data_IF_729377822852
#
_entry.id   IF_729377822852
#
_cell.length_a   1.000
_cell.length_b   1.000
_cell.length_c   1.000
_cell.angle_alpha   90.00
_cell.angle_beta   90.00
_cell.angle_gamma   90.00
#
_symmetry.space_group_name_H-M   'P 1'
#
loop_
_entity.id
_entity.type
_entity.pdbx_description
1 polymer ?
#
# COMPACT_ATOMS: atom_id res chain seq x y z
N UNK A 1 -6.44 -42.32 -25.02
CA UNK A 1 -5.07 -41.74 -25.48
C UNK A 1 -6.25 -40.95 -26.06
N UNK A 2 -5.63 -39.69 -26.49
CA UNK A 2 -5.76 -38.63 -26.99
C UNK A 2 -5.05 -37.43 -26.71
N UNK A 3 -4.05 -37.19 -27.86
CA UNK A 3 -3.33 -36.05 -27.58
C UNK A 3 -3.16 -35.18 -28.72
N UNK A 4 -3.74 -33.76 -28.08
CA UNK A 4 -3.48 -32.61 -28.67
C UNK A 4 -2.71 -31.86 -28.00
N UNK A 5 -1.54 -31.90 -27.60
CA UNK A 5 -0.45 -30.47 -27.09
C UNK A 5 -0.32 -30.19 -28.31
N UNK A 6 -0.51 -29.34 -28.68
CA UNK A 6 0.31 -28.21 -30.09
C UNK A 6 1.62 -27.61 -29.37
N UNK A 7 2.40 -28.30 -30.72
CA UNK A 7 3.70 -28.24 -30.49
C UNK A 7 4.54 -26.59 -30.56
N UNK A 8 4.86 -25.95 -29.54
CA UNK A 8 5.09 -24.42 -29.41
C UNK A 8 6.20 -23.83 -30.77
N UNK A 9 7.08 -25.12 -31.57
CA UNK A 9 8.21 -24.83 -32.10
C UNK A 9 7.85 -24.37 -33.90
N UNK A 10 6.58 -24.08 -33.90
CA UNK A 10 6.24 -24.08 -35.53
C UNK A 10 5.56 -22.74 -35.68
N UNK A 11 5.71 -21.80 -34.41
CA UNK A 11 5.54 -20.26 -34.83
C UNK A 11 6.16 -19.58 -35.86
N UNK A 12 5.04 -19.68 -37.30
CA UNK A 12 5.20 -18.44 -38.02
C UNK A 12 4.45 -17.18 -37.99
N UNK A 13 4.91 -15.94 -37.75
CA UNK A 13 4.10 -14.40 -37.92
C UNK A 13 3.35 -14.41 -39.15
N UNK A 14 2.84 -13.68 -39.16
CA UNK A 14 1.42 -13.51 -39.89
C UNK A 14 2.02 -13.08 -41.02
N UNK A 15 3.24 -11.78 -40.55
CA UNK A 15 3.62 -10.78 -41.46
C UNK A 15 5.02 -11.18 -41.31
N UNK A 16 6.38 -11.69 -41.88
CA UNK A 16 7.43 -11.47 -41.69
C UNK A 16 8.39 -10.16 -41.94
N UNK A 17 7.64 -9.34 -42.32
CA UNK A 17 8.38 -7.95 -42.81
C UNK A 17 7.59 -6.31 -41.31
N UNK A 18 7.05 -7.18 -40.43
CA UNK A 18 6.35 -6.14 -39.80
C UNK A 18 8.15 -5.18 -38.80
N UNK A 19 7.86 -4.03 -39.27
CA UNK A 19 9.26 -3.21 -38.61
C UNK A 19 8.79 -2.79 -36.77
N UNK A 20 7.93 -3.80 -36.43
CA UNK A 20 8.02 -3.46 -34.83
C UNK A 20 8.15 -4.64 -33.92
N UNK A 21 8.77 -5.95 -34.73
CA UNK A 21 8.69 -7.61 -34.79
C UNK A 21 10.34 -7.35 -34.04
N UNK A 22 11.07 -7.52 -32.62
CA UNK A 22 11.93 -7.37 -31.91
C UNK A 22 13.09 -8.58 -32.55
N UNK A 23 13.86 -7.70 -33.31
CA UNK A 23 15.20 -8.62 -34.08
C UNK A 23 16.02 -9.08 -32.78
N UNK A 24 15.51 -10.67 -32.78
CA UNK A 24 16.89 -11.52 -32.10
C UNK A 24 18.53 -11.12 -32.63
N UNK A 25 18.96 -10.49 -32.81
CA UNK A 25 20.46 -10.38 -32.97
C UNK A 25 21.60 -10.69 -31.73
N UNK A 26 22.56 -11.78 -32.04
CA UNK A 26 23.47 -11.87 -31.08
C UNK A 26 24.32 -10.72 -30.40
N UNK A 27 23.57 -10.35 -30.14
CA UNK A 27 24.95 -9.57 -29.23
C UNK A 27 25.62 -9.58 -28.38
N UNK A 28 26.90 -9.95 -28.30
CA UNK A 28 27.80 -10.62 -27.08
C UNK A 28 27.64 -9.59 -26.13
N UNK A 29 28.01 -11.00 -24.93
CA UNK A 29 28.03 -10.73 -23.53
C UNK A 29 29.87 -9.97 -23.48
N UNK A 30 29.49 -8.23 -23.21
CA UNK A 30 30.81 -7.38 -22.45
C UNK A 30 30.32 -7.13 -21.07
N UNK A 31 31.66 -6.50 -20.45
CA UNK A 31 31.67 -6.35 -19.51
C UNK A 31 31.03 -5.22 -18.25
N UNK A 32 30.82 -4.75 -16.80
CA UNK A 32 30.59 -4.13 -16.82
C UNK A 32 31.37 -2.88 -16.47
N UNK A 33 30.54 -1.55 -16.77
CA UNK A 33 31.51 -0.26 -16.31
C UNK A 33 31.10 0.37 -15.30
N UNK A 34 32.52 0.40 -14.48
CA UNK A 34 32.29 0.68 -13.22
C UNK A 34 32.36 2.27 -13.19
N UNK A 35 31.46 2.76 -11.86
CA UNK A 35 31.13 4.47 -11.10
C UNK A 35 32.99 5.20 -10.62
N UNK A 36 33.37 5.72 -11.31
CA UNK A 36 34.47 6.80 -10.92
C UNK A 36 33.57 8.77 -10.66
N UNK A 37 33.35 8.65 -9.37
CA UNK A 37 32.59 9.84 -8.92
C UNK A 37 34.23 10.59 -8.71
N UNK A 38 34.37 11.74 -9.56
CA UNK A 38 35.39 12.64 -9.78
C UNK A 38 34.77 14.15 -9.40
N UNK A 39 35.36 14.82 -8.11
CA UNK A 39 35.16 15.91 -7.92
C UNK A 39 35.99 16.63 -8.28
N UNK A 40 35.47 18.44 -8.67
CA UNK A 40 36.20 19.60 -8.53
C UNK A 40 35.26 20.72 -8.10
N UNK A 41 35.73 21.47 -6.97
CA UNK A 41 35.22 23.11 -6.61
C UNK A 41 35.81 23.96 -7.50
N UNK A 42 36.20 24.97 -7.69
CA UNK A 42 34.94 25.97 -7.17
C UNK A 42 34.81 27.17 -7.92
N UNK A 43 34.40 28.19 -7.64
CA UNK A 43 34.71 29.20 -6.33
C UNK A 43 33.03 30.58 -7.43
N UNK A 44 32.73 31.36 -6.59
CA UNK A 44 32.54 32.60 -5.78
C UNK A 44 33.95 33.32 -6.25
N UNK A 45 34.05 34.86 -6.10
CA UNK A 45 32.58 35.82 -5.99
C UNK A 45 32.21 36.98 -7.17
N UNK A 46 31.59 38.06 -7.07
CA UNK A 46 31.50 38.78 -5.83
C UNK A 46 30.08 40.25 -6.88
N UNK A 47 29.98 40.88 -5.35
CA UNK A 47 28.69 41.74 -5.97
C UNK A 47 29.41 43.79 -5.87
N UNK A 48 29.38 44.56 -6.31
CA UNK A 48 29.16 45.85 -6.05
C UNK A 48 28.12 46.15 -6.83
N UNK A 49 27.71 47.64 -5.74
CA UNK A 49 26.63 48.61 -6.66
C UNK A 49 27.39 49.92 -5.78
N UNK A 50 26.80 51.09 -6.92
CA UNK A 50 27.10 52.48 -6.26
C UNK A 50 28.60 53.16 -6.88
N UNK A 51 28.96 53.52 -6.62
CA UNK A 51 27.78 55.48 -7.24
C UNK A 51 28.76 56.49 -8.52
N UNK A 52 27.74 57.16 -9.04
CA UNK A 52 27.97 58.74 -9.24
C UNK A 52 29.47 59.41 -10.13
N UNK A 53 29.69 59.14 -11.11
CA UNK A 53 29.63 60.81 -11.91
C UNK A 53 29.59 61.23 -13.08
N UNK A 54 28.62 61.90 -13.69
CA UNK A 54 28.90 62.40 -15.51
C UNK A 54 29.48 64.18 -15.02
N UNK A 55 29.93 64.47 -16.04
CA UNK A 55 29.81 64.52 -17.14
C UNK A 55 30.31 64.11 -18.61
N UNK A 56 29.85 64.89 -19.75
CA UNK A 56 30.27 64.95 -20.90
C UNK A 56 32.24 65.03 -21.39
N UNK A 57 32.66 65.18 -22.13
CA UNK A 57 32.33 64.92 -23.73
C UNK A 57 33.45 64.38 -24.71
N UNK A 58 32.49 63.52 -25.72
CA UNK A 58 33.35 62.85 -26.64
C UNK A 58 32.72 62.65 -27.85
N UNK A 59 31.81 63.35 -28.88
CA UNK A 59 30.80 63.34 -29.99
C UNK A 59 31.49 62.97 -30.81
N UNK A 60 32.63 62.65 -31.35
CA UNK A 60 33.23 61.81 -32.69
C UNK A 60 32.79 60.51 -32.60
N UNK A 61 32.82 59.57 -31.63
CA UNK A 61 31.98 58.15 -32.62
C UNK A 61 30.75 58.26 -32.66
N UNK A 62 29.49 59.43 -32.37
CA UNK A 62 28.60 59.16 -32.79
C UNK A 62 28.15 59.98 -34.28
N UNK A 63 29.24 60.85 -34.31
CA UNK A 63 28.84 60.89 -35.71
C UNK A 63 29.62 60.30 -37.08
N UNK A 64 30.16 59.71 -36.67
CA UNK A 64 31.08 58.24 -37.51
C UNK A 64 29.79 57.29 -37.58
N UNK A 65 29.01 56.90 -36.72
CA UNK A 65 27.94 55.98 -36.75
C UNK A 65 26.64 56.45 -37.50
N UNK A 66 26.18 57.84 -37.07
CA UNK A 66 25.49 58.45 -38.54
C UNK A 66 25.47 58.54 -39.47
N UNK A 67 26.81 58.38 -40.21
CA UNK A 67 27.15 58.68 -41.37
C UNK A 67 27.11 57.41 -42.05
N UNK A 68 27.74 56.22 -41.27
CA UNK A 68 27.17 54.63 -41.87
C UNK A 68 26.03 54.36 -42.07
N UNK A 69 24.95 54.77 -40.85
CA UNK A 69 24.03 55.03 -41.22
C UNK A 69 22.50 55.18 -42.30
N UNK A 70 23.25 56.49 -42.55
CA UNK A 70 22.73 56.94 -43.66
C UNK A 70 23.21 56.58 -45.03
N UNK A 71 24.86 56.10 -45.20
CA UNK A 71 24.94 55.05 -46.77
C UNK A 71 23.92 53.44 -46.88
N UNK A 72 23.91 52.75 -45.15
CA UNK A 72 23.25 51.99 -45.39
C UNK A 72 22.19 52.30 -46.53
N UNK A 73 20.84 52.87 -45.70
CA UNK A 73 19.77 53.57 -46.04
C UNK A 73 19.52 53.77 -47.27
N UNK A 74 20.60 54.59 -47.89
CA UNK A 74 20.67 54.84 -49.28
C UNK A 74 20.95 53.79 -50.24
N UNK A 75 21.78 52.97 -49.84
CA UNK A 75 21.78 51.64 -50.27
C UNK A 75 20.99 50.43 -50.81
N UNK A 76 19.72 50.82 -49.59
CA UNK A 76 18.67 50.25 -49.51
C UNK A 76 17.56 50.45 -50.16
N UNK A 77 17.59 51.82 -50.63
CA UNK A 77 16.51 52.20 -51.61
C UNK A 77 16.64 52.00 -52.78
N UNK A 78 17.55 52.41 -53.26
CA UNK A 78 18.31 52.07 -54.61
C UNK A 78 18.35 50.73 -55.10
N UNK A 79 18.22 49.43 -54.04
CA UNK A 79 17.69 48.14 -54.41
C UNK A 79 16.57 47.45 -54.13
N UNK A 80 15.88 48.29 -53.52
CA UNK A 80 14.16 47.64 -53.61
C UNK A 80 13.74 47.76 -55.25
N UNK A 81 14.12 48.94 -55.49
CA UNK A 81 13.35 49.17 -56.98
C UNK A 81 13.67 48.38 -57.70
N UNK A 82 14.97 47.70 -57.83
CA UNK A 82 15.24 46.18 -59.07
C UNK A 82 15.04 45.19 -58.77
N UNK A 83 14.44 44.69 -57.86
CA UNK A 83 13.20 43.03 -57.67
C UNK A 83 12.31 43.44 -56.71
N UNK A 84 11.16 43.05 -58.08
CA UNK A 84 10.13 42.50 -57.45
C UNK A 84 9.97 41.05 -57.85
N UNK A 85 10.61 40.52 -56.27
CA UNK A 85 10.41 39.40 -55.42
C UNK A 85 8.93 39.16 -55.60
N UNK A 86 8.49 38.24 -56.67
CA UNK A 86 7.06 37.14 -56.42
C UNK A 86 7.11 36.78 -55.69
N UNK A 87 6.37 37.32 -54.72
CA UNK A 87 6.53 36.78 -53.19
C UNK A 87 5.09 35.45 -53.42
N UNK A 88 5.47 34.32 -53.27
CA UNK A 88 4.41 33.52 -53.43
C UNK A 88 3.99 33.13 -52.24
N UNK A 89 2.75 33.46 -51.69
CA UNK A 89 2.23 32.87 -50.60
C UNK A 89 1.57 31.65 -50.88
N UNK A 90 2.01 30.67 -49.78
CA UNK A 90 1.27 29.17 -50.30
C UNK A 90 0.04 29.25 -49.71
N UNK A 91 -0.52 28.06 -50.61
CA UNK A 91 -1.88 27.92 -51.32
C UNK A 91 -2.74 27.79 -49.60
N UNK A 92 -3.50 28.91 -49.49
CA UNK A 92 -4.98 28.83 -48.30
C UNK A 92 -4.89 27.12 -47.93
N UNK A 93 -5.46 26.54 -49.10
CA UNK A 93 -6.66 25.39 -49.03
C UNK A 93 -5.47 24.00 -49.50
N UNK A 94 -3.78 24.40 -49.52
CA UNK A 94 -3.31 23.05 -49.41
C UNK A 94 -2.98 22.02 -48.29
N UNK A 95 -3.12 21.04 -48.10
CA UNK A 95 -2.68 20.25 -47.06
C UNK A 95 -1.26 20.22 -46.64
N UNK A 96 -0.80 20.94 -47.17
CA UNK A 96 1.02 20.62 -46.87
C UNK A 96 1.37 22.39 -46.55
N UNK A 97 0.23 23.26 -46.48
CA UNK A 97 0.47 24.48 -45.51
C UNK A 97 0.48 24.43 -44.18
N UNK A 98 2.01 24.53 -43.75
CA UNK A 98 2.40 24.89 -42.26
C UNK A 98 1.57 25.46 -41.66
N UNK A 99 0.89 26.55 -42.13
CA UNK A 99 0.29 26.95 -40.82
C UNK A 99 -1.36 26.43 -41.05
N UNK A 100 -1.15 25.88 -41.87
CA UNK A 100 -3.12 25.07 -41.56
C UNK A 100 -2.27 23.60 -40.65
N UNK A 101 -1.40 22.81 -40.46
CA UNK A 101 -0.47 21.96 -39.78
C UNK A 101 -0.26 22.38 -38.69
N UNK A 102 0.14 23.74 -38.10
CA UNK A 102 0.13 24.22 -36.77
C UNK A 102 -1.55 24.82 -36.60
N UNK A 103 -2.64 25.32 -37.07
CA UNK A 103 -3.50 25.83 -36.65
C UNK A 103 -4.64 23.79 -36.36
N UNK A 104 -4.59 23.32 -37.16
CA UNK A 104 -4.92 21.71 -36.97
C UNK A 104 -3.94 20.73 -36.27
N UNK A 105 -2.95 21.28 -35.21
CA UNK A 105 -2.99 20.74 -33.63
C UNK A 105 -4.02 20.53 -32.92
N UNK A 106 -5.01 21.43 -33.31
CA UNK A 106 -6.52 20.63 -32.55
C UNK A 106 -7.14 19.67 -33.46
N UNK A 107 -6.65 18.97 -34.32
CA UNK A 107 -7.10 17.94 -34.72
C UNK A 107 -8.41 16.87 -34.26
N UNK A 108 -8.94 16.33 -35.00
CA UNK A 108 -10.13 15.41 -34.80
C UNK A 108 -9.16 14.30 -33.40
N UNK A 109 -8.00 13.40 -34.04
CA UNK A 109 -7.37 12.31 -33.28
C UNK A 109 -6.52 13.22 -32.20
N UNK A 110 -6.26 14.72 -32.09
CA UNK A 110 -5.72 15.01 -30.85
C UNK A 110 -7.63 15.01 -29.94
N UNK A 111 -8.34 15.80 -30.13
CA UNK A 111 -9.73 15.50 -29.73
C UNK A 111 -10.28 14.36 -29.30
N UNK A 112 -10.36 13.10 -29.89
CA UNK A 112 -9.91 12.09 -29.38
C UNK A 112 -9.23 11.70 -28.47
N UNK A 113 -8.18 11.32 -28.61
CA UNK A 113 -6.87 11.31 -27.44
C UNK A 113 -7.41 12.13 -26.27
N UNK A 114 -7.51 13.50 -26.02
CA UNK A 114 -7.89 14.09 -25.00
C UNK A 114 -9.39 13.95 -24.40
N UNK A 115 -10.12 13.56 -25.24
CA UNK A 115 -11.98 13.13 -24.51
C UNK A 115 -11.28 11.68 -24.12
N UNK A 116 -10.71 10.51 -24.53
CA UNK A 116 -10.10 9.30 -24.53
C UNK A 116 -9.30 9.56 -22.77
N UNK A 117 -8.65 10.41 -22.68
CA UNK A 117 -7.80 10.65 -21.74
C UNK A 117 -8.18 11.10 -20.16
N UNK A 118 -9.67 12.18 -21.07
CA UNK A 118 -10.26 12.74 -19.64
C UNK A 118 -11.21 11.77 -19.41
N UNK A 119 -12.04 10.49 -19.78
CA UNK A 119 -12.59 9.36 -19.78
C UNK A 119 -11.34 8.67 -18.57
N UNK A 120 -10.32 8.23 -19.58
CA UNK A 120 -9.77 7.65 -18.85
C UNK A 120 -9.67 8.48 -17.04
N UNK A 121 -9.24 9.85 -17.17
CA UNK A 121 -9.19 10.37 -15.31
C UNK A 121 -10.18 10.34 -14.85
N UNK A 122 -11.89 10.16 -15.50
CA UNK A 122 -12.82 10.16 -15.17
C UNK A 122 -13.33 8.95 -14.57
N UNK A 123 -12.80 8.02 -15.17
CA UNK A 123 -12.86 6.30 -14.62
C UNK A 123 -11.82 5.80 -13.33
N UNK A 124 -10.83 6.86 -13.33
CA UNK A 124 -9.83 6.71 -11.91
C UNK A 124 -10.10 7.33 -10.65
N UNK A 125 -11.28 8.30 -11.46
CA UNK A 125 -12.55 9.29 -10.19
C UNK A 125 -13.31 8.63 -9.66
N UNK A 126 -13.59 7.75 -10.86
CA UNK A 126 -15.25 7.33 -9.97
C UNK A 126 -14.60 5.82 -9.10
N UNK A 127 -15.51 5.78 -8.18
CA UNK A 127 -14.92 4.82 -6.82
C UNK A 127 -15.02 3.11 -7.51
N UNK A 128 -13.84 2.76 -7.88
CA UNK A 128 -13.55 1.56 -8.12
C UNK A 128 -14.26 0.07 -7.02
N UNK A 129 -15.34 0.86 -6.12
CA UNK A 129 -16.02 -0.65 -6.05
C UNK A 129 -17.78 0.12 -6.16
N UNK A 130 -18.36 -0.86 -6.32
CA UNK A 130 -20.20 -0.63 -6.69
C UNK A 130 -20.31 -0.56 -5.08
N UNK A 131 -21.59 -0.19 -5.04
CA UNK A 131 -22.38 -0.52 -3.55
C UNK A 131 -23.05 -1.64 -4.03
N UNK A 132 -23.30 -2.37 -2.89
CA UNK A 132 -23.62 -3.94 -2.63
C UNK A 132 -25.29 -3.21 -2.56
N UNK A 133 -26.12 -4.94 -2.97
CA UNK A 133 -27.83 -4.35 -2.61
C UNK A 133 -28.11 -4.99 -1.43
N UNK A 134 -28.70 -4.67 -0.71
CA UNK A 134 -29.08 -5.00 0.80
C UNK A 134 -29.48 -6.42 0.89
N UNK A 135 -30.30 -7.05 0.00
CA UNK A 135 -30.02 -8.40 -0.04
C UNK A 135 -28.53 -9.55 -0.04
N UNK A 136 -27.45 -8.46 -0.85
CA UNK A 136 -26.04 -9.17 -0.73
C UNK A 136 -25.59 -9.20 0.69
N UNK A 137 -25.71 -7.80 1.09
CA UNK A 137 -25.13 -7.44 2.55
C UNK A 137 -26.36 -8.64 3.66
N UNK A 138 -27.03 -9.35 3.35
CA UNK A 138 -27.70 -9.62 4.74
C UNK A 138 -27.36 -11.02 4.30
N UNK A 139 -27.06 -11.43 3.32
CA UNK A 139 -26.79 -12.92 2.63
C UNK A 139 -25.32 -12.90 3.35
N UNK A 140 -24.07 -12.04 3.41
CA UNK A 140 -22.81 -12.07 3.47
C UNK A 140 -23.25 -12.05 4.74
N UNK A 141 -24.04 -11.26 5.88
CA UNK A 141 -23.92 -11.10 7.26
C UNK A 141 -24.33 -12.70 8.03
N UNK A 142 -25.49 -13.29 7.31
CA UNK A 142 -25.93 -14.12 7.90
C UNK A 142 -25.15 -15.37 7.40
N UNK A 143 -24.41 -15.77 6.55
CA UNK A 143 -22.87 -16.59 6.46
C UNK A 143 -21.91 -16.31 7.90
N UNK A 144 -21.25 -15.20 8.04
CA UNK A 144 -20.34 -15.73 8.40
C UNK A 144 -20.42 -15.07 9.71
N UNK A 145 -21.80 -13.85 10.51
CA UNK A 145 -22.62 -14.01 11.74
C UNK A 145 -21.02 -13.26 12.19
N UNK A 146 -20.47 -13.41 13.65
CA UNK A 146 -19.62 -12.92 14.45
C UNK A 146 -18.08 -13.04 14.00
N UNK A 147 -18.03 -13.13 12.44
CA UNK A 147 -16.86 -12.97 11.63
C UNK A 147 -16.84 -11.05 11.11
N UNK A 148 -18.00 -10.87 11.08
CA UNK A 148 -18.34 -9.68 10.20
C UNK A 148 -18.24 -8.50 11.33
N UNK A 149 -16.97 -7.42 10.93
CA UNK A 149 -16.64 -6.42 11.85
C UNK A 149 -17.24 -5.03 11.58
N UNK A 150 -17.01 -4.71 10.08
CA UNK A 150 -17.27 -3.39 9.32
C UNK A 150 -18.69 -3.70 8.20
N UNK A 151 -19.27 -3.36 8.07
CA UNK A 151 -20.62 -2.93 6.86
C UNK A 151 -20.38 -1.82 5.94
N UNK A 152 -19.70 -1.61 5.33
CA UNK A 152 -20.34 -0.58 4.61
C UNK A 152 -21.31 -0.43 3.39
N UNK A 153 -21.04 0.49 2.66
CA UNK A 153 -22.22 -0.14 1.67
C UNK A 153 -21.25 -0.59 0.13
N UNK A 154 -20.37 -0.37 0.12
CA UNK A 154 -19.36 -0.87 -1.19
C UNK A 154 -18.39 -1.88 -0.29
N UNK A 155 -18.60 -2.53 0.94
CA UNK A 155 -17.72 -3.80 1.26
C UNK A 155 -18.12 -3.77 2.73
N UNK A 156 -18.14 -5.49 2.97
CA UNK A 156 -17.89 -5.99 4.21
C UNK A 156 -16.84 -6.55 4.93
N UNK A 157 -16.47 -6.14 5.67
CA UNK A 157 -14.66 -6.67 6.40
C UNK A 157 -15.58 -7.70 7.49
N UNK A 158 -14.71 -9.23 7.01
CA UNK A 158 -14.81 -9.94 8.12
C UNK A 158 -13.09 -10.91 8.44
N UNK A 159 -13.08 -11.04 9.91
CA UNK A 159 -11.81 -11.51 10.34
C UNK A 159 -12.03 -12.78 11.19
N UNK A 160 -11.10 -13.55 10.76
CA UNK A 160 -11.03 -14.83 11.68
C UNK A 160 -10.17 -14.71 12.89
N UNK A 161 -9.11 -14.04 12.29
CA UNK A 161 -7.83 -14.43 13.46
C UNK A 161 -6.88 -13.36 13.04
N UNK A 162 -5.30 -13.29 12.94
CA UNK A 162 -4.82 -12.87 12.51
C UNK A 162 -4.95 -11.66 11.31
N UNK A 163 -5.35 -12.61 10.60
CA UNK A 163 -5.55 -12.24 9.36
C UNK A 163 -7.57 -12.49 8.92
N UNK A 164 -8.09 -11.58 7.96
CA UNK A 164 -9.32 -11.68 7.74
C UNK A 164 -9.48 -11.30 6.05
N UNK A 165 -10.96 -11.06 5.58
CA UNK A 165 -10.88 -10.80 4.24
C UNK A 165 -12.30 -9.57 3.91
N UNK A 166 -11.92 -9.10 2.79
CA UNK A 166 -13.25 -7.71 2.72
C UNK A 166 -13.28 -8.29 1.56
N UNK A 167 -14.65 -8.27 1.55
CA UNK A 167 -15.76 -8.55 0.28
C UNK A 167 -16.48 -7.15 -0.16
N UNK A 168 -16.37 -6.91 -1.51
CA UNK A 168 -16.90 -5.80 -2.52
C UNK A 168 -17.33 -6.35 -3.86
N UNK A 169 -17.65 -5.45 -4.74
CA UNK A 169 -18.33 -5.34 -5.75
C UNK A 169 -17.76 -4.45 -6.91
N UNK A 170 -16.25 -5.07 -7.65
CA UNK A 170 -15.71 -4.15 -8.26
C UNK A 170 -16.28 -3.26 -9.09
N UNK A 171 -15.99 -2.00 -9.55
CA UNK A 171 -16.83 -1.08 -11.06
C UNK A 171 -16.14 -1.29 -11.89
N UNK A 172 -14.83 -2.46 -11.99
CA UNK A 172 -14.42 -1.64 -13.29
C UNK A 172 -14.63 -3.09 -14.17
N UNK A 173 -14.42 -4.15 -12.98
CA UNK A 173 -14.85 -5.47 -14.55
C UNK A 173 -16.27 -6.62 -13.46
N UNK A 174 -17.24 -5.68 -12.79
CA UNK A 174 -17.91 -5.77 -12.31
C UNK A 174 -18.92 -7.17 -11.51
N UNK A 175 -17.55 -7.42 -11.08
CA UNK A 175 -17.16 -8.90 -10.47
C UNK A 175 -16.80 -8.57 -8.88
N UNK A 176 -17.70 -9.89 -7.88
CA UNK A 176 -17.27 -9.66 -6.39
C UNK A 176 -16.32 -10.15 -6.04
N UNK A 177 -15.61 -9.64 -5.19
CA UNK A 177 -13.91 -9.60 -4.78
C UNK A 177 -14.16 -10.23 -3.73
N UNK A 178 -13.05 -10.98 -3.32
CA UNK A 178 -12.68 -11.76 -2.35
C UNK A 178 -11.17 -11.47 -1.55
N UNK A 179 -10.89 -10.47 -0.97
CA UNK A 179 -9.45 -10.33 -0.94
C UNK A 179 -8.79 -10.32 0.52
N UNK A 180 -7.79 -11.28 0.87
CA UNK A 180 -6.88 -11.21 1.89
C UNK A 180 -6.73 -9.77 2.71
N UNK A 181 -6.46 -9.73 4.38
CA UNK A 181 -6.12 -8.78 4.56
C UNK A 181 -5.71 -9.01 6.17
N UNK A 182 -4.72 -8.54 6.64
CA UNK A 182 -3.70 -8.60 7.83
C UNK A 182 -4.63 -7.42 8.95
N UNK A 183 -4.38 -7.41 9.96
CA UNK A 183 -4.91 -6.84 11.27
C UNK A 183 -4.10 -6.18 11.61
N UNK A 184 -3.49 -5.13 12.66
CA UNK A 184 -2.68 -4.77 13.72
C UNK A 184 -3.09 -5.56 14.85
N UNK A 185 -2.25 -5.94 15.59
CA UNK A 185 -1.76 -6.19 17.19
C UNK A 185 -2.31 -5.36 17.81
N UNK A 186 -2.98 -5.16 19.14
CA UNK A 186 -4.23 -5.47 18.91
C UNK A 186 -5.22 -5.26 18.56
N UNK A 187 -6.14 -5.40 17.95
CA UNK A 187 -6.87 -4.73 16.87
C UNK A 187 -8.09 -4.32 17.54
N UNK A 188 -8.52 -3.16 17.54
CA UNK A 188 -9.59 -2.26 17.77
C UNK A 188 -10.95 -2.69 17.34
N UNK A 189 -11.93 -2.84 17.67
CA UNK A 189 -13.20 -3.21 16.84
C UNK A 189 -13.96 -1.83 16.92
N UNK A 190 -13.72 -0.75 17.38
CA UNK A 190 -14.25 0.61 17.26
C UNK A 190 -13.47 1.24 16.41
N UNK A 191 -12.55 1.69 16.17
CA UNK A 191 -11.39 1.59 14.87
C UNK A 191 -10.30 0.71 14.21
N UNK A 192 -11.57 0.20 13.38
CA UNK A 192 -10.61 -0.86 12.59
C UNK A 192 -9.94 -0.62 11.44
N UNK A 193 -8.60 -0.87 12.01
CA UNK A 193 -7.36 -1.09 10.92
C UNK A 193 -6.92 -2.28 10.10
N UNK A 194 -6.59 -2.08 9.11
CA UNK A 194 -6.25 -3.38 8.13
C UNK A 194 -5.67 -2.93 6.93
N UNK A 195 -4.28 -3.88 6.97
CA UNK A 195 -3.85 -3.54 5.28
C UNK A 195 -4.11 -4.88 4.56
N UNK A 196 -3.89 -4.88 3.33
CA UNK A 196 -4.21 -5.71 2.05
C UNK A 196 -3.35 -6.67 2.25
N UNK A 197 -3.29 -7.96 2.26
CA UNK A 197 -2.09 -9.01 2.74
C UNK A 197 -1.24 -8.95 1.09
N UNK A 198 -0.44 -8.85 1.03
CA UNK A 198 0.61 -9.52 -0.39
C UNK A 198 1.60 -10.36 0.50
N UNK A 199 1.87 -11.10 -0.84
CA UNK A 199 2.94 -12.37 -0.50
C UNK A 199 4.01 -12.39 -1.77
N UNK A 200 5.33 -12.36 -1.52
CA UNK A 200 6.11 -11.99 -2.56
C UNK A 200 5.89 -11.31 -3.90
N UNK A 201 5.62 -9.92 -3.17
CA UNK A 201 4.60 -8.75 -4.52
C UNK A 201 3.61 -8.91 -5.14
N UNK A 202 2.88 -10.29 -4.90
CA UNK A 202 1.45 -10.36 -5.17
C UNK A 202 0.26 -10.65 -4.46
N UNK A 203 -0.24 -10.08 -4.45
CA UNK A 203 -2.08 -9.46 -4.70
C UNK A 203 -2.88 -10.01 -4.15
N UNK A 204 -3.01 -10.82 -2.83
CA UNK A 204 -4.17 -11.71 -2.09
C UNK A 204 -5.58 -11.92 -2.75
N UNK A 205 -6.20 -12.13 -3.93
CA UNK A 205 -7.84 -11.85 -4.03
C UNK A 205 -8.14 -12.64 -5.13
N UNK A 206 -9.45 -12.30 -4.80
CA UNK A 206 -10.17 -14.02 -6.11
C UNK A 206 -11.70 -12.97 -6.55
N UNK A 207 -11.43 -12.71 -7.74
CA UNK A 207 -12.73 -11.77 -8.23
C UNK A 207 -13.75 -13.31 -9.17
N UNK A 208 -15.32 -13.39 -8.85
CA UNK A 208 -15.74 -13.70 -9.41
C UNK A 208 -17.10 -13.58 -9.71
N UNK A 209 -17.84 -13.84 -11.03
CA UNK A 209 -19.20 -12.97 -11.72
C UNK A 209 -20.28 -13.08 -10.64
N UNK A 210 -20.37 -14.31 -9.70
CA UNK A 210 -21.27 -14.92 -8.78
C UNK A 210 -20.89 -14.42 -7.37
N UNK A 211 -21.99 -13.97 -6.80
CA UNK A 211 -21.35 -13.76 -5.12
C UNK A 211 -21.34 -15.29 -4.42
N UNK A 212 -22.29 -16.49 -4.63
CA UNK A 212 -22.49 -17.61 -3.78
C UNK A 212 -21.24 -18.03 -4.02
N UNK A 213 -20.22 -18.25 -5.15
CA UNK A 213 -18.87 -18.71 -5.78
C UNK A 213 -17.99 -17.81 -4.71
N UNK A 214 -18.07 -16.49 -4.43
CA UNK A 214 -17.29 -15.84 -3.82
C UNK A 214 -17.58 -15.91 -2.06
N UNK A 215 -18.56 -16.12 -1.52
CA UNK A 215 -19.27 -16.85 -0.25
C UNK A 215 -18.04 -18.05 -0.07
N UNK A 216 -18.83 -18.78 -1.04
CA UNK A 216 -17.58 -20.41 -1.14
C UNK A 216 -16.33 -20.34 -1.16
N UNK A 217 -15.67 -19.85 -1.80
CA UNK A 217 -13.98 -19.08 -1.39
C UNK A 217 -13.74 -18.62 -0.62
N UNK A 218 -14.69 -17.76 0.33
CA UNK A 218 -13.92 -17.30 1.26
C UNK A 218 -14.30 -18.23 2.42
N UNK A 219 -15.32 -19.39 2.52
CA UNK A 219 -15.44 -20.20 3.77
C UNK A 219 -14.18 -21.05 3.34
N UNK A 220 -13.54 -21.55 2.01
CA UNK A 220 -12.71 -22.47 1.60
C UNK A 220 -11.06 -21.23 1.97
N UNK A 221 -10.99 -20.10 2.09
CA UNK A 221 -9.50 -19.29 2.70
C UNK A 221 -9.76 -18.95 4.17
N UNK A 222 -10.72 -19.28 4.88
CA UNK A 222 -10.91 -19.38 6.31
C UNK A 222 -10.39 -20.83 6.62
N UNK A 223 -10.43 -21.97 6.20
CA UNK A 223 -10.00 -23.25 6.56
C UNK A 223 -8.54 -23.92 5.85
N UNK A 224 -8.56 -22.92 4.64
CA UNK A 224 -7.11 -23.36 3.85
C UNK A 224 -6.09 -22.68 3.53
N UNK A 225 -5.00 -22.45 3.25
CA UNK A 225 -3.90 -22.02 3.00
C UNK A 225 -3.26 -20.89 4.30
N UNK A 226 -2.01 -19.61 3.41
CA UNK A 226 -1.48 -19.50 4.73
C UNK A 226 -2.79 -18.30 5.46
N UNK A 227 -3.91 -17.82 5.16
CA UNK A 227 -5.23 -17.24 6.04
C UNK A 227 -5.89 -17.92 6.90
N UNK A 228 -5.71 -19.40 6.79
CA UNK A 228 -6.59 -20.12 7.55
C UNK A 228 -6.14 -20.54 8.39
N UNK A 229 -4.95 -21.44 8.41
CA UNK A 229 -3.97 -22.57 8.98
C UNK A 229 -3.05 -21.41 9.77
N UNK A 230 -3.40 -20.71 10.74
CA UNK A 230 -2.24 -20.22 11.71
C UNK A 230 -2.24 -20.92 13.14
N UNK A 231 -0.78 -21.17 13.42
CA UNK A 231 -0.72 -21.93 14.48
C UNK A 231 -0.15 -20.91 15.81
N UNK A 232 -1.09 -20.65 16.61
CA UNK A 232 -1.01 -20.42 17.91
C UNK A 232 -0.09 -20.82 18.61
N UNK A 233 0.52 -20.66 19.46
CA UNK A 233 1.45 -21.01 20.46
C UNK A 233 0.68 -21.20 21.95
N UNK A 234 0.13 -19.92 22.09
CA UNK A 234 -0.61 -20.15 23.59
C UNK A 234 -1.50 -19.01 23.49
N UNK A 235 -2.52 -19.03 24.40
CA UNK A 235 -4.03 -18.33 24.37
C UNK A 235 -4.09 -17.42 25.75
N UNK A 236 -4.65 -16.18 25.75
CA UNK A 236 -4.35 -15.27 26.67
C UNK A 236 -5.86 -16.03 27.86
N UNK A 237 -5.66 -16.16 28.92
CA UNK A 237 -6.63 -16.72 29.78
C UNK A 237 -6.80 -15.46 30.85
N UNK A 238 -5.52 -14.89 31.58
CA UNK A 238 -5.92 -13.64 32.21
C UNK A 238 -5.48 -12.58 31.69
N UNK A 239 -4.87 -11.31 32.30
CA UNK A 239 -4.03 -10.09 32.51
C UNK A 239 -4.07 -9.27 33.46
N UNK A 240 -3.04 -9.00 33.65
CA UNK A 240 -2.73 -8.19 35.54
C UNK A 240 -2.07 -6.69 35.19
N UNK A 241 -2.85 -5.93 35.15
CA UNK A 241 -2.14 -4.20 34.83
C UNK A 241 -0.94 -4.11 36.25
N UNK A 242 -0.76 -4.48 37.51
CA UNK A 242 0.13 -4.68 38.17
C UNK A 242 1.31 -5.26 38.27
N UNK A 243 1.19 -6.49 37.61
CA UNK A 243 2.43 -6.87 37.54
C UNK A 243 2.99 -6.86 35.43
N UNK A 244 2.20 -6.36 35.05
CA UNK A 244 2.12 -5.82 33.32
C UNK A 244 2.26 -7.27 32.67
N UNK A 245 1.79 -8.17 33.01
CA UNK A 245 1.58 -9.14 32.44
C UNK A 245 0.52 -9.96 31.86
N UNK A 246 0.60 -11.07 31.00
CA UNK A 246 -0.87 -11.50 30.10
C UNK A 246 -0.19 -12.95 30.97
N UNK A 247 -1.05 -13.74 31.17
CA UNK A 247 -1.01 -14.86 32.09
C UNK A 247 -2.07 -15.82 30.97
N UNK A 248 -1.01 -16.86 30.06
CA UNK A 248 -1.30 -17.80 29.57
C UNK A 248 -1.60 -19.18 29.33
N UNK A 249 -2.37 -19.72 28.57
CA UNK A 249 -2.83 -21.27 28.91
C UNK A 249 -2.96 -22.23 27.33
N UNK A 250 -2.98 -23.16 27.73
CA UNK A 250 -3.62 -24.05 25.83
C UNK A 250 -5.03 -23.90 25.31
N UNK A 251 -5.88 -23.75 26.47
CA UNK A 251 -7.47 -23.20 26.25
C UNK A 251 -7.56 -22.04 25.84
N UNK A 252 -8.16 -21.70 25.23
CA UNK A 252 -8.57 -19.67 24.67
C UNK A 252 -10.16 -19.99 25.74
N UNK A 253 -9.93 -18.45 26.66
CA UNK A 253 -10.40 -17.20 27.18
C UNK A 253 -11.36 -16.91 26.22
N UNK A 254 -12.67 -16.62 26.64
CA UNK A 254 -13.39 -15.83 26.11
C UNK A 254 -13.47 -14.42 26.54
N UNK A 255 -13.15 -13.67 26.08
CA UNK A 255 -13.56 -12.65 26.82
C UNK A 255 -14.72 -12.07 26.39
N UNK A 256 -15.52 -10.73 27.19
CA UNK A 256 -16.33 -9.87 26.70
C UNK A 256 -15.89 -8.56 26.04
N UNK A 257 -16.97 -7.90 25.35
CA UNK A 257 -16.46 -6.62 24.86
C UNK A 257 -15.76 -5.48 25.78
N UNK A 258 -16.57 -5.13 26.82
CA UNK A 258 -15.79 -4.26 28.14
C UNK A 258 -14.53 -4.68 28.51
N UNK A 259 -14.37 -6.17 28.94
CA UNK A 259 -13.05 -6.90 29.38
C UNK A 259 -12.50 -6.29 28.19
N UNK A 260 -12.33 -6.81 26.98
CA UNK A 260 -11.73 -6.61 25.82
C UNK A 260 -11.13 -5.26 25.48
N UNK A 261 -11.98 -4.36 25.43
CA UNK A 261 -11.73 -3.11 25.52
C UNK A 261 -10.94 -2.53 26.28
N UNK A 262 -10.77 -2.91 27.31
CA UNK A 262 -10.31 -2.62 28.80
C UNK A 262 -8.29 -3.27 28.48
N UNK A 263 -8.38 -4.76 28.11
CA UNK A 263 -6.81 -4.74 27.44
C UNK A 263 -6.26 -4.43 26.28
N UNK A 264 -7.23 -3.82 25.32
CA UNK A 264 -6.42 -3.14 24.35
C UNK A 264 -5.92 -1.50 25.17
N UNK A 265 -6.62 -0.52 25.62
CA UNK A 265 -6.32 0.36 26.28
C UNK A 265 -5.34 0.20 26.97
N UNK A 266 -5.06 -0.97 27.82
CA UNK A 266 -3.81 -0.86 28.99
C UNK A 266 -2.76 -1.79 27.28
N UNK A 267 -2.72 -2.44 26.58
CA UNK A 267 -2.03 -2.85 25.86
C UNK A 267 -1.48 -1.82 24.50
N UNK A 268 -2.10 -0.97 24.15
CA UNK A 268 -1.77 0.14 23.42
C UNK A 268 -1.04 1.49 24.02
N UNK A 269 -1.22 1.13 25.82
CA UNK A 269 -0.05 2.05 26.61
C UNK A 269 1.46 1.45 27.07
N UNK A 270 0.95 0.29 26.77
CA UNK A 270 2.17 -0.63 27.60
C UNK A 270 2.86 -1.50 26.76
N UNK A 271 2.90 -1.91 25.56
CA UNK A 271 2.66 -2.42 24.56
C UNK A 271 4.98 -3.36 24.93
N UNK A 272 5.53 -2.24 24.91
CA UNK A 272 6.82 -2.55 25.15
C UNK A 272 7.34 -3.42 26.13
N UNK A 273 6.45 -3.37 27.77
CA UNK A 273 6.56 -3.33 28.89
C UNK A 273 5.68 -5.02 29.28
N UNK A 274 5.34 -4.79 28.01
CA UNK A 274 4.00 -6.34 28.58
C UNK A 274 4.73 -7.45 28.37
N UNK A 275 4.63 -8.72 29.69
CA UNK A 275 5.53 -9.88 29.47
C UNK A 275 4.16 -10.76 29.77
N UNK A 276 5.00 -12.19 29.06
CA UNK A 276 3.81 -13.17 29.37
C UNK A 276 4.41 -14.18 29.86
N UNK A 277 3.39 -14.66 30.71
CA UNK A 277 3.54 -15.89 31.63
C UNK A 277 2.57 -16.84 31.26
N UNK A 278 3.30 -17.98 31.18
CA UNK A 278 2.25 -19.64 31.11
C UNK A 278 1.95 -19.65 32.65
N UNK A 279 0.50 -20.05 32.69
CA UNK A 279 0.30 -20.29 33.92
C UNK A 279 0.23 -20.84 34.64
N UNK A 280 0.73 -22.44 34.27
CA UNK A 280 1.12 -23.72 34.60
C UNK A 280 2.88 -23.89 34.76
N UNK A 281 3.42 -22.77 34.45
CA UNK A 281 4.73 -22.75 34.46
C UNK A 281 5.43 -21.54 35.28
N UNK A 282 6.03 -22.01 36.62
CA UNK A 282 6.70 -20.43 37.22
C UNK A 282 7.91 -19.96 36.46
N UNK A 283 7.99 -18.67 36.73
CA UNK A 283 8.87 -17.91 35.70
C UNK A 283 9.64 -17.21 36.67
N UNK A 284 10.99 -16.81 36.20
CA UNK A 284 11.93 -16.08 37.23
C UNK A 284 11.56 -14.91 38.16
N UNK A 285 10.31 -13.66 37.81
CA UNK A 285 10.03 -13.34 38.64
C UNK A 285 9.03 -13.80 39.88
N UNK A 286 8.53 -15.09 39.38
CA UNK A 286 7.61 -15.62 40.25
C UNK A 286 8.41 -16.32 41.70
N UNK A 287 9.37 -16.71 41.52
CA UNK A 287 10.37 -17.48 42.00
C UNK A 287 11.16 -16.04 43.06
N UNK A 288 11.55 -15.16 42.48
CA UNK A 288 11.99 -13.41 43.09
C UNK A 288 10.78 -13.13 44.12
N UNK A 289 10.16 -13.13 43.91
CA UNK A 289 8.74 -12.83 44.50
C UNK A 289 8.51 -13.81 45.96
N UNK A 290 8.20 -15.20 45.32
CA UNK A 290 8.19 -15.97 46.91
C UNK A 290 9.64 -16.22 47.34
N UNK A 291 11.14 -15.89 46.87
CA UNK A 291 12.26 -15.58 47.71
C UNK A 291 11.62 -14.24 48.30
N UNK A 292 11.39 -13.37 48.04
CA UNK A 292 10.79 -11.85 48.95
C UNK A 292 10.13 -12.18 49.87
N UNK A 293 9.06 -13.10 49.41
CA UNK A 293 8.01 -13.20 50.80
C UNK A 293 8.63 -13.98 52.05
N UNK A 294 9.12 -15.05 51.31
CA UNK A 294 10.05 -15.86 52.39
C UNK A 294 11.13 -15.49 52.93
N UNK A 295 11.54 -14.19 52.76
CA UNK A 295 12.36 -13.83 53.36
C UNK A 295 11.81 -12.70 54.31
N UNK A 296 10.93 -11.94 54.24
CA UNK A 296 9.57 -11.67 54.76
C UNK A 296 9.46 -11.84 55.94
N UNK A 297 8.85 -12.87 55.72
CA UNK A 297 8.63 -13.82 56.42
C UNK A 297 9.98 -14.65 57.79
N UNK A 298 10.98 -14.24 57.82
CA UNK A 298 11.93 -14.67 58.39
C UNK A 298 12.60 -16.01 58.43
N UNK A 299 11.76 -16.84 56.97
CA UNK A 299 12.03 -17.84 56.56
C UNK A 299 13.66 -18.29 55.71
N UNK A 300 14.40 -19.28 55.94
CA UNK A 300 15.63 -19.23 55.33
C UNK A 300 15.34 -19.75 53.98
N UNK A 301 15.92 -19.15 52.71
CA UNK A 301 16.16 -19.27 52.00
C UNK A 301 17.33 -19.77 51.12
N UNK A 302 17.29 -20.66 50.78
CA UNK A 302 18.32 -21.68 49.85
C UNK A 302 19.08 -21.06 49.39
N UNK A 303 20.39 -20.49 49.11
CA UNK A 303 21.11 -20.36 47.88
C UNK A 303 21.03 -20.91 46.30
N UNK A 304 20.59 -22.36 46.56
CA UNK A 304 19.96 -22.67 45.55
C UNK A 304 18.95 -22.26 44.65
N UNK A 305 18.52 -21.42 45.28
CA UNK A 305 16.92 -20.51 44.71
C UNK A 305 17.18 -20.00 43.79
N UNK A 306 18.32 -19.43 44.02
CA UNK A 306 19.09 -17.91 43.36
C UNK A 306 19.53 -18.77 41.98
N UNK A 307 20.08 -19.84 42.20
CA UNK A 307 20.81 -20.56 40.88
C UNK A 307 20.06 -20.87 39.75
N UNK A 308 18.73 -21.57 40.35
CA UNK A 308 17.70 -22.17 39.89
C UNK A 308 16.98 -20.72 39.11
N UNK A 309 17.00 -19.86 40.00
CA UNK A 309 16.18 -18.62 39.09
C UNK A 309 17.00 -18.16 37.99
N UNK A 310 18.16 -18.41 38.54
CA UNK A 310 19.32 -17.82 36.86
C UNK A 310 19.18 -19.08 35.72
N UNK A 311 18.98 -20.21 36.37
CA UNK A 311 18.77 -20.91 35.08
C UNK A 311 17.36 -21.35 34.54
N UNK A 312 16.27 -20.40 35.00
CA UNK A 312 15.22 -19.97 34.35
C UNK A 312 14.84 -19.06 32.97
N UNK A 313 14.64 -19.34 31.92
CA UNK A 313 13.98 -18.54 30.89
C UNK A 313 13.60 -17.29 31.19
N UNK A 314 13.88 -16.39 30.75
CA UNK A 314 13.50 -14.93 30.99
C UNK A 314 12.29 -14.63 30.88
N UNK A 315 11.08 -14.30 31.44
CA UNK A 315 10.06 -13.66 30.75
C UNK A 315 9.90 -12.93 29.58
N UNK A 316 8.87 -13.69 28.45
CA UNK A 316 8.86 -13.37 26.58
C UNK A 316 7.96 -12.40 26.68
N UNK A 317 8.18 -11.25 25.87
CA UNK A 317 7.62 -10.48 25.34
C UNK A 317 6.28 -10.53 24.35
N UNK A 318 5.55 -9.64 24.95
CA UNK A 318 4.07 -9.62 24.36
C UNK A 318 4.25 -9.50 22.88
N UNK A 319 4.77 -10.43 21.88
CA UNK A 319 4.78 -9.98 20.57
C UNK A 319 3.88 -11.31 19.62
N UNK A 320 3.66 -10.50 18.48
CA UNK A 320 2.62 -11.94 17.93
C UNK A 320 1.25 -11.99 18.32
N UNK A 321 0.90 -10.82 18.80
CA UNK A 321 -0.64 -10.88 19.67
C UNK A 321 -1.62 -10.65 18.92
N UNK A 322 -2.94 -11.38 19.19
CA UNK A 322 -3.95 -11.66 18.11
C UNK A 322 -5.40 -11.50 18.49
N UNK A 323 -5.93 -10.59 18.82
CA UNK A 323 -7.40 -10.82 19.51
C UNK A 323 -8.10 -10.99 18.34
N UNK A 324 -9.53 -11.90 18.24
CA UNK A 324 -10.11 -12.33 17.14
C UNK A 324 -11.33 -12.38 17.73
N UNK A 325 -12.69 -12.10 16.91
CA UNK A 325 -13.96 -12.24 17.07
C UNK A 325 -14.37 -13.58 17.17
N UNK A 326 -15.49 -14.12 18.17
CA UNK A 326 -16.01 -15.55 18.32
C UNK A 326 -17.31 -15.50 18.76
N UNK A 327 -18.31 -16.21 18.31
CA UNK A 327 -19.30 -16.91 18.49
C UNK A 327 -20.09 -16.78 19.96
N UNK A 328 -21.08 -15.56 20.57
CA UNK A 328 -21.55 -15.43 21.42
C UNK A 328 -22.76 -16.66 21.69
N UNK A 329 -22.81 -17.90 22.51
CA UNK A 329 -23.74 -18.69 23.00
C UNK A 329 -25.31 -18.54 23.10
N UNK A 330 -24.54 -17.29 24.00
CA UNK A 330 -26.06 -16.12 25.10
C UNK A 330 -26.67 -15.62 23.97
N UNK A 331 -26.26 -14.99 22.85
CA UNK A 331 -26.64 -13.86 21.73
C UNK A 331 -27.55 -14.75 20.43
N UNK A 332 -28.56 -14.50 20.80
CA UNK A 332 -30.16 -15.46 19.64
C UNK A 332 -30.17 -13.94 18.80
N UNK A 333 -30.00 -13.17 19.02
CA UNK A 333 -30.10 -12.10 17.95
C UNK A 333 -29.79 -11.90 16.50
N UNK A 334 -29.93 -11.26 15.29
CA UNK A 334 -29.39 -11.05 13.88
C UNK A 334 -28.57 -9.89 14.00
N UNK A 335 -28.13 -8.89 15.00
CA UNK A 335 -27.25 -7.88 14.60
C UNK A 335 -25.89 -8.12 14.99
N UNK A 336 -25.12 -9.55 14.08
CA UNK A 336 -23.64 -9.62 14.27
C UNK A 336 -22.37 -8.85 14.31
N UNK A 337 -23.13 -7.61 13.73
CA UNK A 337 -22.13 -6.63 13.74
C UNK A 337 -21.68 -6.00 14.74
N UNK A 338 -22.46 -5.30 15.46
CA UNK A 338 -21.97 -4.89 16.85
C UNK A 338 -21.06 -5.57 17.09
N UNK A 339 -20.06 -5.08 18.09
CA UNK A 339 -19.39 -5.55 19.02
C UNK A 339 -19.74 -6.43 20.36
N UNK A 340 -20.33 -5.40 21.15
CA UNK A 340 -21.36 -5.75 22.20
C UNK A 340 -21.70 -7.15 21.81
N UNK A 341 -22.58 -7.68 20.92
CA UNK A 341 -22.82 -8.85 20.63
C UNK A 341 -22.07 -10.25 20.52
N UNK A 342 -20.49 -10.12 20.56
CA UNK A 342 -19.66 -10.99 20.29
C UNK A 342 -19.15 -11.31 21.87
N UNK A 343 -18.26 -12.20 21.84
CA UNK A 343 -16.93 -12.54 22.47
C UNK A 343 -15.74 -12.73 21.43
N UNK A 344 -14.52 -12.61 22.82
CA UNK A 344 -13.35 -12.06 22.08
C UNK A 344 -12.09 -13.00 22.50
N UNK A 345 -11.67 -13.76 21.59
CA UNK A 345 -10.42 -14.47 22.15
C UNK A 345 -9.30 -13.85 21.65
N UNK A 346 -8.22 -14.12 22.56
CA UNK A 346 -6.52 -13.39 22.12
C UNK A 346 -5.87 -14.91 22.41
N UNK A 347 -4.61 -14.67 20.97
CA UNK A 347 -4.38 -15.84 21.09
C UNK A 347 -2.26 -15.17 20.40
N UNK A 348 -1.42 -15.61 21.03
CA UNK A 348 -0.16 -15.26 20.52
C UNK A 348 0.66 -16.24 18.86
N UNK A 349 0.59 -15.63 18.12
CA UNK A 349 0.83 -16.63 16.67
C UNK A 349 2.39 -16.89 16.53
N UNK A 350 2.58 -17.97 16.48
CA UNK A 350 4.43 -18.29 15.98
C UNK A 350 4.79 -17.82 15.23
N UNK A 351 4.43 -17.19 13.81
CA UNK A 351 4.71 -16.48 12.78
C UNK A 351 4.21 -14.98 12.72
N UNK A 352 5.47 -14.53 12.40
CA UNK A 352 5.40 -12.96 11.69
C UNK A 352 4.55 -13.06 9.83
#
# INVERSE_FOLDING_TARGET
>A
MDSNKKDFSQYKPKNPNDPKMPTLGDEKVEKPVTNDFVNNNSSNYSNTNTSTSEPFFNNSKALGILNSLKKNLEQKDEKDEKNESRLVLPDPESELNIVNQLRNRGSIKNRALQQNTKDKIKTLREDHRLHLKEQEIELIKSTFKEKVIKVNRNSIVLKNSKFGFEIYKNNVDKRYWVVAICFEELFNPQKITYTNLWTGGAFIGYGYDDLDLTLNKTLNLFKTGRTGNIYWKDFVVDWSKETNRFITDEEPKKFTYTEYKKIIDWYSKNKIRICVKNKNKKDYEDLMFEVKQKRANGEFVSPMVALQAKMIDKPRKASYIFGYPVLNPNYKGKDFVKPENKLYEIGFAFTE
#
